data_IF_744260774111
#
_entry.id   IF_744260774111
#
_cell.length_a   1.000
_cell.length_b   1.000
_cell.length_c   1.000
_cell.angle_alpha   90.00
_cell.angle_beta   90.00
_cell.angle_gamma   90.00
#
_symmetry.space_group_name_H-M   'P 1'
#
loop_
_entity.id
_entity.type
_entity.pdbx_description
1 polymer ?
#
# COMPACT_ATOMS: atom_id res chain seq x y z
N UNK A 1 -7.28 23.54 -24.17
CA UNK A 1 -8.67 23.00 -24.47
C UNK A 1 -8.00 21.68 -23.54
N UNK A 2 -8.66 21.01 -22.02
CA UNK A 2 -9.73 20.91 -21.78
C UNK A 2 -9.50 20.76 -20.41
N UNK A 3 -11.49 21.61 -20.35
CA UNK A 3 -11.57 21.82 -18.61
C UNK A 3 -12.23 20.71 -18.24
N UNK A 4 -11.38 19.92 -17.07
CA UNK A 4 -12.53 18.74 -16.86
C UNK A 4 -13.12 18.74 -15.82
N UNK A 5 -14.41 19.39 -16.35
CA UNK A 5 -15.28 19.64 -15.41
C UNK A 5 -15.92 18.33 -14.65
N UNK A 6 -15.26 18.46 -13.06
CA UNK A 6 -15.19 17.24 -12.24
C UNK A 6 -16.79 17.59 -11.44
N UNK A 7 -17.94 17.83 -12.18
CA UNK A 7 -19.56 17.27 -11.44
C UNK A 7 -19.29 16.30 -10.56
N UNK A 8 -19.77 16.10 -9.23
CA UNK A 8 -20.07 15.73 -8.38
C UNK A 8 -20.19 14.27 -8.63
N UNK A 9 -19.13 13.44 -8.64
CA UNK A 9 -19.40 11.61 -9.17
C UNK A 9 -18.96 11.40 -7.28
N UNK A 10 -20.34 10.81 -6.59
CA UNK A 10 -20.60 10.41 -5.51
C UNK A 10 -19.71 8.67 -5.41
N UNK A 11 -18.54 8.45 -6.10
CA UNK A 11 -18.24 7.04 -6.21
C UNK A 11 -16.47 7.36 -6.44
N UNK A 12 -15.73 6.11 -5.67
CA UNK A 12 -14.63 6.36 -5.87
C UNK A 12 -13.95 5.90 -7.13
N UNK A 13 -14.18 7.45 -8.27
CA UNK A 13 -13.28 6.97 -9.55
C UNK A 13 -11.89 7.27 -8.74
N UNK A 14 -11.27 6.04 -8.77
CA UNK A 14 -9.88 5.82 -8.85
C UNK A 14 -9.81 6.37 -10.33
N UNK A 15 -9.70 7.47 -10.57
CA UNK A 15 -9.00 7.84 -11.52
C UNK A 15 -6.85 7.67 -11.81
N UNK A 16 -6.99 6.67 -12.05
CA UNK A 16 -6.14 5.83 -12.02
C UNK A 16 -5.40 7.09 -13.84
N UNK A 17 -4.51 7.80 -13.40
CA UNK A 17 -3.96 8.49 -14.34
C UNK A 17 -3.75 7.71 -15.29
N UNK A 18 -4.52 7.19 -16.35
CA UNK A 18 -3.79 5.81 -18.01
C UNK A 18 -2.14 6.71 -17.73
N UNK A 19 -1.35 5.75 -17.99
CA UNK A 19 0.39 6.31 -18.11
C UNK A 19 -0.08 7.25 -19.36
N UNK A 20 0.45 8.45 -19.16
CA UNK A 20 1.01 9.09 -20.20
C UNK A 20 1.76 8.60 -20.86
N UNK A 21 1.43 8.05 -22.49
CA UNK A 21 2.60 7.50 -22.77
C UNK A 21 3.38 7.88 -23.54
N UNK A 22 4.38 8.22 -22.87
CA UNK A 22 5.83 8.97 -22.51
C UNK A 22 6.75 7.83 -22.76
N UNK A 23 6.92 8.51 -24.56
CA UNK A 23 7.94 7.50 -24.87
C UNK A 23 9.35 8.01 -24.32
N UNK A 24 9.72 6.78 -23.16
CA UNK A 24 10.83 7.03 -22.02
C UNK A 24 12.18 6.90 -23.51
N UNK A 25 12.07 6.32 -24.00
CA UNK A 25 13.53 6.02 -25.03
C UNK A 25 13.67 7.37 -26.02
N UNK A 26 12.29 8.64 -25.99
CA UNK A 26 12.99 10.04 -26.21
C UNK A 26 13.36 10.62 -25.31
N UNK A 27 13.43 10.53 -23.91
CA UNK A 27 14.22 11.25 -22.88
C UNK A 27 15.67 10.96 -22.85
N UNK A 28 15.99 12.66 -22.49
CA UNK A 28 17.51 12.61 -21.95
C UNK A 28 17.81 11.72 -20.38
N UNK A 29 18.80 11.11 -20.52
CA UNK A 29 19.33 10.45 -19.55
C UNK A 29 19.05 11.26 -17.95
N UNK A 30 19.21 12.10 -17.73
CA UNK A 30 19.10 13.36 -16.86
C UNK A 30 17.26 13.24 -16.24
N UNK A 31 16.44 13.20 -17.32
CA UNK A 31 15.04 13.42 -17.10
C UNK A 31 14.98 12.07 -16.74
N UNK A 32 15.38 10.93 -17.33
CA UNK A 32 14.89 9.53 -16.93
C UNK A 32 15.63 9.28 -15.19
N UNK A 33 16.48 9.74 -15.01
CA UNK A 33 17.09 9.66 -13.83
C UNK A 33 16.11 10.43 -12.28
N UNK A 34 15.36 11.59 -12.99
CA UNK A 34 14.37 12.51 -11.94
C UNK A 34 12.80 11.65 -12.11
N UNK A 35 12.52 10.91 -13.52
CA UNK A 35 11.32 10.08 -13.26
C UNK A 35 11.75 9.08 -12.35
N UNK A 36 12.71 8.19 -12.16
CA UNK A 36 13.19 7.36 -11.32
C UNK A 36 13.25 7.71 -10.55
N UNK A 37 13.68 8.45 -9.54
CA UNK A 37 13.33 9.09 -8.44
C UNK A 37 11.95 9.09 -8.09
N UNK A 38 11.65 10.48 -8.80
CA UNK A 38 10.21 10.50 -8.54
C UNK A 38 9.23 9.13 -8.37
N UNK A 39 9.44 8.07 -9.15
CA UNK A 39 8.96 6.67 -9.02
C UNK A 39 8.98 5.96 -7.64
N UNK A 40 10.04 6.30 -7.81
CA UNK A 40 10.98 5.39 -6.13
C UNK A 40 10.05 6.09 -4.87
N UNK A 41 9.91 7.76 -5.13
CA UNK A 41 9.86 8.66 -3.73
C UNK A 41 7.63 8.46 -3.71
N UNK A 42 7.18 8.04 -4.82
CA UNK A 42 5.61 7.26 -4.70
C UNK A 42 5.35 6.15 -4.28
N UNK A 43 6.69 5.35 -4.68
CA UNK A 43 6.40 3.95 -4.10
C UNK A 43 6.80 3.70 -2.35
N UNK A 44 7.60 4.64 -2.18
CA UNK A 44 7.90 4.70 -0.49
C UNK A 44 6.72 5.33 0.26
N UNK A 45 5.66 6.61 -0.77
CA UNK A 45 4.85 6.72 0.25
C UNK A 45 3.71 5.80 0.28
N UNK A 46 3.01 5.34 -1.25
CA UNK A 46 2.16 4.31 -1.16
C UNK A 46 2.21 3.56 -0.19
N UNK A 47 3.75 2.29 0.05
CA UNK A 47 3.57 1.37 1.05
C UNK A 47 3.98 2.19 2.42
N UNK A 48 4.29 3.24 2.77
CA UNK A 48 4.09 3.86 3.81
C UNK A 48 2.63 4.00 4.75
N UNK A 49 1.84 4.86 3.21
CA UNK A 49 0.19 4.94 3.59
C UNK A 49 -0.53 3.30 3.96
N UNK A 50 -0.14 2.50 3.06
CA UNK A 50 -0.76 1.25 3.48
C UNK A 50 -0.08 1.10 4.57
N UNK A 51 0.90 0.75 5.01
CA UNK A 51 1.26 0.25 6.09
C UNK A 51 0.20 0.93 7.37
N UNK A 52 0.93 2.24 7.45
CA UNK A 52 0.09 3.44 8.30
C UNK A 52 -1.67 2.35 8.34
N UNK A 53 -2.21 2.39 7.49
CA UNK A 53 -3.74 1.65 7.33
C UNK A 53 -3.57 0.46 7.96
N UNK A 54 -2.75 -0.42 7.37
CA UNK A 54 -3.11 -2.15 7.97
C UNK A 54 -2.52 -1.77 9.64
N UNK A 55 -1.58 -0.96 9.90
CA UNK A 55 -1.36 -0.62 11.78
C UNK A 55 -2.38 -0.79 12.21
N UNK A 56 -2.93 0.95 11.33
CA UNK A 56 -4.56 1.46 11.88
C UNK A 56 -5.73 0.57 12.66
N UNK A 57 -5.84 -0.80 11.47
CA UNK A 57 -6.90 -1.47 11.89
C UNK A 57 -6.37 -2.78 12.68
N UNK A 58 -5.38 -3.11 12.63
CA UNK A 58 -4.52 -3.86 13.58
C UNK A 58 -4.69 -3.41 15.02
N UNK A 59 -4.20 -2.19 15.30
CA UNK A 59 -4.47 -1.71 16.31
C UNK A 59 -6.00 -1.44 17.16
N UNK A 60 -6.63 -1.02 15.94
CA UNK A 60 -8.35 -1.02 16.43
C UNK A 60 -9.19 -2.50 16.70
N UNK A 61 -8.82 -3.29 15.73
CA UNK A 61 -9.29 -4.67 16.43
C UNK A 61 -8.26 -5.42 17.86
N UNK A 62 -7.06 -5.25 17.58
CA UNK A 62 -6.53 -5.38 18.96
C UNK A 62 -7.39 -4.85 20.51
N UNK A 63 -7.15 -3.53 20.12
CA UNK A 63 -7.71 -3.14 21.23
C UNK A 63 -9.22 -3.90 21.51
N UNK A 64 -10.40 -3.87 20.99
CA UNK A 64 -11.81 -4.83 20.76
C UNK A 64 -11.42 -5.82 21.64
N UNK A 65 -10.65 -6.76 21.45
CA UNK A 65 -10.07 -8.04 21.76
C UNK A 65 -9.88 -7.69 23.03
N UNK A 66 -8.43 -7.10 23.56
CA UNK A 66 -8.29 -7.05 24.36
C UNK A 66 -9.54 -6.39 25.61
N UNK A 67 -10.65 -5.61 25.29
CA UNK A 67 -11.84 -4.89 25.90
C UNK A 67 -12.38 -6.50 26.36
N UNK A 68 -12.78 -6.99 25.45
CA UNK A 68 -13.99 -8.43 25.34
C UNK A 68 -13.26 -9.10 26.64
N UNK A 69 -11.96 -9.44 25.92
CA UNK A 69 -10.70 -10.42 27.17
C UNK A 69 -10.99 -9.74 28.50
N UNK A 70 -10.63 -8.68 28.87
CA UNK A 70 -10.76 -7.88 29.84
C UNK A 70 -12.01 -7.88 30.77
N UNK A 71 -13.03 -8.03 30.36
CA UNK A 71 -14.41 -8.05 30.52
C UNK A 71 -14.87 -9.56 31.17
N UNK A 72 -14.42 -10.67 30.41
CA UNK A 72 -14.46 -12.07 30.34
C UNK A 72 -13.60 -12.32 31.71
N UNK A 73 -12.53 -11.59 31.76
CA UNK A 73 -11.16 -11.80 32.72
C UNK A 73 -12.07 -11.77 34.05
N UNK A 74 -12.69 -10.57 34.09
CA UNK A 74 -13.67 -9.91 35.50
C UNK A 74 -14.55 -11.32 35.66
N UNK A 75 -15.47 -11.54 34.71
CA UNK A 75 -16.30 -12.11 35.08
C UNK A 75 -16.07 -13.71 35.37
N UNK A 76 -14.97 -13.65 35.61
CA UNK A 76 -14.15 -15.12 36.36
C UNK A 76 -14.00 -16.42 35.52
N UNK A 77 -14.06 -15.71 34.24
CA UNK A 77 -13.73 -17.19 33.14
C UNK A 77 -12.16 -16.89 32.72
N UNK A 78 -11.10 -17.25 33.31
CA UNK A 78 -9.90 -16.61 33.18
C UNK A 78 -9.17 -17.65 31.77
N UNK A 79 -9.51 -18.72 31.73
CA UNK A 79 -9.29 -19.80 30.91
C UNK A 79 -9.72 -19.45 29.38
N UNK A 80 -11.11 -18.55 29.41
CA UNK A 80 -11.46 -18.29 27.97
C UNK A 80 -11.33 -16.95 28.14
N UNK A 81 -10.97 -16.47 28.77
CA UNK A 81 -10.27 -14.57 28.21
C UNK A 81 -8.54 -14.89 27.68
N UNK A 82 -7.54 -15.80 27.96
CA UNK A 82 -6.51 -16.38 27.41
C UNK A 82 -6.72 -16.90 26.30
N UNK A 83 -7.85 -17.78 26.10
CA UNK A 83 -8.21 -18.73 24.88
C UNK A 83 -8.66 -17.62 23.38
N UNK A 84 -9.40 -16.37 24.13
CA UNK A 84 -9.49 -15.38 22.97
C UNK A 84 -8.20 -14.22 22.72
N UNK A 85 -7.41 -14.37 23.55
CA UNK A 85 -6.14 -13.62 23.82
C UNK A 85 -4.88 -14.25 22.06
N UNK A 86 -5.36 -15.81 22.33
CA UNK A 86 -4.59 -16.29 21.86
C UNK A 86 -4.63 -16.40 20.09
N UNK A 87 -6.43 -16.84 20.40
CA UNK A 87 -7.01 -16.94 19.13
C UNK A 87 -6.78 -15.79 18.15
N UNK A 88 -7.53 -14.56 18.81
CA UNK A 88 -7.16 -13.08 18.66
C UNK A 88 -5.92 -12.64 18.15
N UNK A 89 -4.70 -13.23 18.35
CA UNK A 89 -3.26 -12.82 18.11
C UNK A 89 -3.30 -13.37 17.29
N UNK A 90 -3.09 -14.65 16.95
CA UNK A 90 -2.94 -15.57 15.67
C UNK A 90 -3.70 -15.10 14.77
N UNK A 91 -5.18 -14.80 14.58
CA UNK A 91 -5.52 -14.28 13.71
C UNK A 91 -5.26 -12.67 12.99
N UNK A 92 -4.87 -11.52 13.70
CA UNK A 92 -4.10 -10.53 13.87
C UNK A 92 -2.90 -10.38 12.24
N UNK A 93 -2.25 -11.34 13.47
CA UNK A 93 -1.20 -12.23 12.66
C UNK A 93 -1.38 -12.48 11.14
N UNK A 94 -2.34 -13.36 11.22
CA UNK A 94 -2.54 -13.48 9.88
C UNK A 94 -2.88 -12.93 8.87
N UNK A 95 -3.83 -11.69 9.24
CA UNK A 95 -4.80 -10.97 8.62
C UNK A 95 -3.31 -9.98 8.32
N UNK A 96 -2.52 -9.58 8.81
CA UNK A 96 -1.49 -8.55 8.50
C UNK A 96 -0.39 -9.24 7.87
N UNK A 97 -0.18 -10.27 7.47
CA UNK A 97 0.88 -10.69 6.78
C UNK A 97 0.06 -10.54 5.46
N UNK A 98 -1.37 -11.17 5.28
CA UNK A 98 -2.21 -11.35 4.18
C UNK A 98 -2.33 -10.11 3.47
N UNK A 99 -2.00 -9.00 4.54
CA UNK A 99 -2.53 -7.74 4.23
C UNK A 99 -1.24 -7.17 3.68
N UNK A 100 -0.24 -7.45 4.03
CA UNK A 100 0.99 -6.96 3.44
C UNK A 100 2.01 -7.21 2.22
N UNK A 101 1.66 -8.59 1.47
CA UNK A 101 1.91 -9.43 0.56
C UNK A 101 1.13 -8.64 -0.47
N UNK A 102 -0.06 -8.62 -1.02
CA UNK A 102 -0.90 -7.73 -1.85
C UNK A 102 -0.09 -6.66 -2.76
N UNK A 103 0.77 -6.02 -3.70
CA UNK A 103 0.77 -4.78 -3.88
C UNK A 103 -0.34 -4.32 -4.72
N UNK A 104 -1.03 -2.62 -4.45
CA UNK A 104 -2.10 -2.08 -4.70
C UNK A 104 -1.41 -1.82 -6.52
N UNK A 105 -2.93 -1.83 -7.63
CA UNK A 105 -2.33 -1.40 -8.67
C UNK A 105 -1.20 -0.21 -9.09
N UNK A 106 -1.60 0.62 -8.27
CA UNK A 106 -1.02 1.92 -8.18
C UNK A 106 0.99 1.07 -8.14
N UNK A 107 1.22 0.49 -7.16
CA UNK A 107 2.66 0.43 -6.80
C UNK A 107 2.72 -1.12 -8.02
N UNK A 108 1.84 -1.60 -8.58
CA UNK A 108 2.63 -2.41 -10.09
C UNK A 108 3.20 -1.97 -10.83
N UNK A 109 2.29 -0.61 -11.64
CA UNK A 109 2.45 0.36 -12.50
C UNK A 109 3.99 0.78 -11.99
N UNK A 110 3.69 1.71 -10.82
CA UNK A 110 5.06 2.36 -10.53
C UNK A 110 6.54 1.12 -10.71
N UNK A 111 6.11 -0.31 -10.61
CA UNK A 111 7.23 -1.14 -10.38
C UNK A 111 7.73 -1.48 -11.88
N UNK A 112 6.51 -1.60 -12.93
CA UNK A 112 6.77 -1.53 -13.75
C UNK A 112 7.28 -0.74 -14.96
N UNK A 113 7.09 0.72 -14.82
CA UNK A 113 7.81 1.87 -14.85
C UNK A 113 9.13 1.88 -14.61
N UNK A 114 9.89 1.50 -13.43
CA UNK A 114 10.83 1.51 -12.83
C UNK A 114 12.11 0.33 -13.36
N UNK A 115 11.21 -0.17 -13.72
CA UNK A 115 11.64 -1.55 -14.64
C UNK A 115 12.21 -1.52 -15.88
N UNK A 116 11.39 -0.75 -16.33
CA UNK A 116 11.52 0.10 -18.16
C UNK A 116 12.49 0.70 -18.16
N UNK A 117 12.92 1.68 -17.05
CA UNK A 117 13.29 2.94 -16.77
C UNK A 117 15.11 2.28 -16.78
N UNK A 118 14.78 1.08 -15.67
CA UNK A 118 16.04 0.30 -15.68
C UNK A 118 16.87 -0.61 -16.88
N UNK A 119 16.06 -0.84 -17.73
CA UNK A 119 16.01 -1.34 -19.17
C UNK A 119 17.08 -0.43 -19.91
N UNK A 120 16.28 0.67 -19.94
CA UNK A 120 16.72 2.30 -21.14
C UNK A 120 17.92 2.52 -20.51
N UNK A 121 18.12 2.32 -19.11
CA UNK A 121 19.63 2.43 -19.04
C UNK A 121 20.88 0.97 -19.05
N UNK A 122 20.22 -0.10 -18.97
CA UNK A 122 21.07 -0.90 -19.50
C UNK A 122 21.24 -0.91 -21.03
N UNK A 123 20.28 -0.83 -21.55
CA UNK A 123 20.62 -0.50 -23.30
C UNK A 123 21.39 0.73 -23.85
N UNK A 124 21.74 1.86 -22.71
CA UNK A 124 22.08 2.80 -22.71
C UNK A 124 23.73 2.99 -22.29
N UNK A 125 24.19 1.81 -21.91
CA UNK A 125 24.86 1.65 -20.90
C UNK A 125 26.22 2.69 -19.73
N UNK A 126 24.58 2.87 -19.14
CA UNK A 126 24.87 4.02 -18.28
C UNK A 126 24.76 3.39 -16.89
N UNK A 127 24.34 2.51 -16.94
CA UNK A 127 24.46 1.67 -15.36
C UNK A 127 24.45 0.14 -15.96
#
# INVERSE_FOLDING_TARGET
>A
MRDINTGTINGDVHVYEQPVRIDYWACSNEQLFQERVRCQSLLKKEKTKRKKNILTTVLFIASLISVVSFFVYLSGQKELASLFLTMGGLMLTGLASNASDKPTELEKIQIERLKLIQLIFADREVE
#
